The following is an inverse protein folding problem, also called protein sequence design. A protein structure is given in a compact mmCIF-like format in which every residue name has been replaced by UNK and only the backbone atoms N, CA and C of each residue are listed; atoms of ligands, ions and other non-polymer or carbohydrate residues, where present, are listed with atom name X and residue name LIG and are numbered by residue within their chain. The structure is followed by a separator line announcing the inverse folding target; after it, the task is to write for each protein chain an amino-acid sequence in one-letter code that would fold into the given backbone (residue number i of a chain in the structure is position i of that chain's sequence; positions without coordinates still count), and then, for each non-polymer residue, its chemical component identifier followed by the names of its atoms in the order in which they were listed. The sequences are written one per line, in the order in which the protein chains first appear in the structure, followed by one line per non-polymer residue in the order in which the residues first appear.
data_IF_143354246165
#
_entry.id   IF_143354246165
#
_cell.length_a   1.000
_cell.length_b   1.000
_cell.length_c   1.000
_cell.angle_alpha   90.00
_cell.angle_beta   90.00
_cell.angle_gamma   90.00
#
_symmetry.space_group_name_H-M   'P 1'
#
loop_
_entity.id
_entity.type
_entity.pdbx_description
1 polymer ?
#
# COMPACT_ATOMS: atom_id res chain seq x y z
N UNK A 1 41.02 38.48 12.89
CA UNK A 1 39.57 38.50 12.16
C UNK A 1 39.49 37.68 11.30
N UNK A 2 38.86 36.98 11.60
CA UNK A 2 38.17 35.58 10.72
C UNK A 2 37.39 35.93 9.51
N UNK A 3 38.03 36.24 8.44
CA UNK A 3 37.00 36.22 6.91
C UNK A 3 36.96 35.38 6.58
N UNK A 4 35.04 35.46 6.18
CA UNK A 4 34.53 34.94 5.80
C UNK A 4 33.94 34.23 4.26
N UNK A 5 34.86 33.24 3.65
CA UNK A 5 34.51 32.57 2.02
C UNK A 5 33.43 32.75 2.07
N UNK A 6 32.61 33.37 0.97
CA UNK A 6 31.25 33.20 0.59
C UNK A 6 31.75 31.88 -0.20
N UNK A 7 31.21 30.90 -0.22
CA UNK A 7 30.97 29.67 -0.79
C UNK A 7 30.29 29.92 -1.56
N UNK A 8 30.46 30.00 -3.31
CA UNK A 8 29.20 30.12 -4.28
C UNK A 8 28.68 28.77 -4.36
N UNK A 9 27.53 28.43 -3.88
CA UNK A 9 26.15 27.77 -4.35
C UNK A 9 26.47 27.22 -6.13
N UNK A 10 26.58 27.72 -6.56
CA UNK A 10 26.43 27.15 -8.29
C UNK A 10 27.32 26.36 -8.59
N UNK A 11 27.55 25.72 -7.87
CA UNK A 11 27.87 23.98 -8.51
C UNK A 11 26.80 22.98 -9.03
N UNK A 12 27.05 23.23 -10.31
CA UNK A 12 25.81 22.49 -11.04
C UNK A 12 26.46 20.68 -11.02
N UNK A 13 26.38 20.20 -9.65
CA UNK A 13 26.41 18.78 -9.15
C UNK A 13 25.20 18.30 -8.24
N UNK A 14 24.60 17.49 -8.92
CA UNK A 14 23.74 17.00 -7.60
C UNK A 14 25.05 16.20 -6.96
N UNK A 15 24.82 16.27 -5.97
CA UNK A 15 26.08 15.40 -4.91
C UNK A 15 25.33 14.23 -4.61
N UNK A 16 24.99 13.07 -5.08
CA UNK A 16 24.89 11.94 -5.18
C UNK A 16 25.25 11.71 -3.79
N UNK A 17 24.93 11.64 -2.07
CA UNK A 17 25.39 11.31 -1.42
C UNK A 17 24.62 9.98 -1.25
N UNK A 18 25.28 8.75 -0.89
CA UNK A 18 24.91 7.60 -0.67
C UNK A 18 23.87 7.90 0.83
N UNK A 19 22.65 7.44 0.46
CA UNK A 19 22.06 7.53 1.79
C UNK A 19 22.48 6.53 2.94
N UNK A 20 22.85 7.78 3.47
CA UNK A 20 23.39 7.09 5.03
C UNK A 20 22.56 6.56 6.30
N UNK A 21 23.20 5.77 7.19
CA UNK A 21 21.98 5.11 8.06
C UNK A 21 20.99 6.36 8.74
N UNK A 22 21.83 7.72 8.63
CA UNK A 22 21.42 8.77 9.56
C UNK A 22 19.72 8.99 8.54
N UNK A 23 20.01 8.80 7.31
CA UNK A 23 19.03 9.13 6.30
C UNK A 23 17.66 8.45 6.12
N UNK A 24 18.19 6.84 6.51
CA UNK A 24 17.37 6.06 6.84
C UNK A 24 16.31 5.96 7.94
N UNK A 25 16.87 6.64 8.89
CA UNK A 25 16.38 6.94 10.02
C UNK A 25 15.66 8.20 10.34
N UNK A 26 15.43 8.95 9.08
CA UNK A 26 14.94 10.40 9.07
C UNK A 26 13.90 10.10 8.31
N UNK A 27 14.05 9.07 7.40
CA UNK A 27 13.23 8.49 6.36
C UNK A 27 12.07 7.90 7.04
N UNK A 28 12.30 7.33 7.82
CA UNK A 28 11.65 6.35 9.03
C UNK A 28 10.71 7.15 10.10
N UNK A 29 11.56 8.00 10.67
CA UNK A 29 10.60 8.84 11.57
C UNK A 29 9.82 9.78 11.39
N UNK A 30 9.71 10.32 9.11
CA UNK A 30 9.18 11.10 9.08
C UNK A 30 8.36 10.75 7.90
N UNK A 31 8.66 9.46 7.64
CA UNK A 31 8.17 8.49 6.39
C UNK A 31 6.89 7.87 6.88
N UNK A 32 5.87 7.48 6.14
CA UNK A 32 4.96 6.34 6.18
C UNK A 32 5.49 5.12 6.03
N UNK A 33 4.93 4.13 6.28
CA UNK A 33 4.46 2.62 6.08
C UNK A 33 3.29 2.37 5.08
N UNK A 34 3.33 1.40 4.05
CA UNK A 34 1.91 1.15 3.14
C UNK A 34 2.38 -0.42 2.63
N UNK A 35 1.33 -1.20 3.29
CA UNK A 35 1.29 -2.54 2.66
C UNK A 35 0.07 -2.59 1.39
N UNK A 36 0.28 -2.75 0.53
CA UNK A 36 -0.79 -2.90 -0.80
C UNK A 36 -0.91 -4.64 -0.77
N UNK A 37 -2.60 -4.94 -0.14
CA UNK A 37 -3.05 -5.88 -0.70
C UNK A 37 -3.75 -5.82 -1.47
N UNK A 38 -3.23 -6.82 -2.71
CA UNK A 38 -3.98 -7.39 -4.12
C UNK A 38 -4.94 -8.03 -4.23
N UNK A 39 -6.09 -8.82 -4.06
CA UNK A 39 -7.12 -9.75 -4.10
C UNK A 39 -6.01 -10.09 -6.08
N UNK A 40 -6.04 -11.59 -5.88
CA UNK A 40 -5.64 -12.06 -7.16
C UNK A 40 -6.39 -13.62 -7.18
N UNK A 41 -7.77 -13.46 -6.82
CA UNK A 41 -8.84 -14.78 -6.66
C UNK A 41 -9.55 -14.78 -8.29
N UNK A 42 -10.18 -16.02 -8.19
CA UNK A 42 -10.46 -16.35 -9.40
C UNK A 42 -11.47 -15.34 -10.39
N UNK A 43 -12.43 -14.01 -9.19
CA UNK A 43 -13.21 -13.20 -9.79
C UNK A 43 -12.27 -12.00 -10.54
N UNK A 44 -11.24 -12.11 -10.45
CA UNK A 44 -10.39 -10.93 -10.88
C UNK A 44 -9.99 -11.66 -12.26
N UNK A 45 -10.14 -12.66 -12.77
CA UNK A 45 -9.57 -13.20 -14.13
C UNK A 45 -9.94 -11.85 -15.09
N UNK A 46 -8.96 -11.94 -15.98
CA UNK A 46 -8.56 -11.44 -17.58
C UNK A 46 -8.34 -9.88 -17.49
N UNK A 47 -8.97 -8.81 -17.95
CA UNK A 47 -8.40 -7.67 -18.17
C UNK A 47 -8.58 -7.01 -16.37
N UNK A 48 -9.51 -7.57 -15.58
CA UNK A 48 -8.98 -6.94 -14.20
C UNK A 48 -7.90 -6.64 -13.34
N UNK A 49 -7.49 -8.62 -13.41
CA UNK A 49 -6.24 -8.38 -12.88
C UNK A 49 -5.20 -7.21 -13.41
N UNK A 50 -5.20 -7.36 -15.14
CA UNK A 50 -4.04 -6.58 -15.67
C UNK A 50 -4.01 -4.99 -15.20
N UNK A 51 -5.77 -4.79 -15.19
CA UNK A 51 -5.92 -3.13 -14.80
C UNK A 51 -5.44 -3.17 -13.18
N UNK A 52 -5.16 -4.03 -12.64
CA UNK A 52 -5.33 -3.53 -11.01
C UNK A 52 -3.66 -3.71 -10.95
N UNK A 53 -3.38 -4.52 -11.57
CA UNK A 53 -1.63 -4.79 -11.59
C UNK A 53 -1.00 -3.48 -11.94
N UNK A 54 -1.59 -2.92 -13.08
CA UNK A 54 -1.13 -0.97 -13.54
C UNK A 54 -1.80 -0.37 -12.94
N UNK A 55 -2.65 -0.62 -11.83
CA UNK A 55 -3.19 0.31 -11.08
C UNK A 55 -2.04 0.35 -9.49
N UNK A 56 -1.24 -0.70 -9.27
CA UNK A 56 -0.64 -1.10 -8.19
C UNK A 56 0.29 -0.12 -8.39
N UNK A 57 0.89 -0.57 -9.55
CA UNK A 57 2.30 -0.15 -10.32
C UNK A 57 2.19 1.48 -10.02
N UNK A 58 1.11 1.98 -10.19
CA UNK A 58 1.58 3.85 -10.29
C UNK A 58 1.14 4.23 -8.60
N UNK A 59 -0.12 3.31 -7.90
CA UNK A 59 0.30 3.63 -6.68
C UNK A 59 1.29 3.33 -5.71
N UNK A 60 2.25 2.31 -6.30
CA UNK A 60 3.66 1.89 -5.57
C UNK A 60 4.11 3.33 -5.80
N UNK A 61 4.13 3.78 -7.16
CA UNK A 61 5.19 4.78 -7.61
C UNK A 61 5.10 6.01 -6.70
N UNK A 62 3.33 6.57 -6.61
CA UNK A 62 3.09 7.96 -5.64
C UNK A 62 3.12 7.14 -4.44
N UNK A 63 3.04 6.19 -4.08
CA UNK A 63 3.33 6.27 -2.49
C UNK A 63 5.11 6.41 -2.23
N UNK A 64 5.71 5.84 -2.95
CA UNK A 64 7.44 6.43 -2.86
C UNK A 64 7.47 7.70 -3.17
N UNK A 65 7.19 8.54 -3.91
CA UNK A 65 7.04 9.75 -4.23
C UNK A 65 6.54 10.62 -2.45
N UNK A 66 5.58 10.46 -1.85
CA UNK A 66 5.24 10.80 -0.59
C UNK A 66 5.83 10.21 0.45
N UNK A 67 7.02 10.01 -0.09
CA UNK A 67 7.72 9.31 0.97
C UNK A 67 7.38 8.16 2.20
N UNK A 68 6.49 7.35 1.41
CA UNK A 68 6.05 5.75 1.71
C UNK A 68 7.58 4.49 1.29
N UNK A 69 7.66 3.94 2.81
CA UNK A 69 7.87 2.83 2.33
C UNK A 69 6.76 1.80 1.83
N UNK A 70 7.02 0.79 1.17
CA UNK A 70 6.21 -0.03 0.24
C UNK A 70 6.26 -1.99 0.60
N UNK A 71 5.24 -2.40 0.54
CA UNK A 71 4.99 -3.56 0.98
C UNK A 71 3.63 -4.53 0.01
N UNK A 72 4.08 -5.63 -0.42
CA UNK A 72 2.76 -5.92 -1.23
C UNK A 72 2.57 -7.36 -0.70
N UNK A 73 1.41 -7.57 -0.23
CA UNK A 73 0.96 -8.80 -0.57
C UNK A 73 -0.54 -9.06 -1.81
N UNK A 74 0.02 -10.68 -2.24
CA UNK A 74 -0.97 -11.06 -3.19
C UNK A 74 -1.82 -11.95 -2.32
N UNK A 75 -3.11 -11.74 -2.42
CA UNK A 75 -4.14 -12.73 -1.43
C UNK A 75 -5.28 -13.71 -2.80
N UNK A 76 -5.31 -14.76 -1.65
CA UNK A 76 -5.90 -15.47 -2.46
C UNK A 76 -7.46 -16.38 -1.45
N UNK A 77 -7.26 -17.65 -1.15
CA UNK A 77 -7.75 -18.31 -0.17
C UNK A 77 -6.88 -18.30 1.02
N UNK A 78 -5.50 -17.53 0.81
CA UNK A 78 -4.49 -17.35 1.22
C UNK A 78 -3.61 -16.16 1.24
N UNK A 79 -2.23 -16.38 1.09
CA UNK A 79 -1.28 -15.55 0.93
C UNK A 79 -0.53 -16.09 -0.48
N UNK A 80 -1.00 -16.00 -1.56
CA UNK A 80 -0.02 -16.40 -2.85
C UNK A 80 1.27 -15.95 -2.86
N UNK A 81 1.41 -14.27 -2.33
CA UNK A 81 3.30 -14.14 -2.32
C UNK A 81 2.96 -12.77 -1.34
N UNK A 82 4.22 -12.53 -0.97
CA UNK A 82 4.49 -11.17 -0.04
C UNK A 82 5.96 -10.89 -0.35
N UNK A 83 6.17 -9.78 -0.16
CA UNK A 83 6.93 -8.93 -0.31
C UNK A 83 6.86 -7.44 0.94
N UNK A 84 8.06 -7.85 1.90
CA UNK A 84 8.25 -6.82 3.14
C UNK A 84 8.07 -5.69 2.89
N UNK A 85 7.88 -4.90 3.45
CA UNK A 85 7.93 -2.96 3.67
C UNK A 85 9.18 -2.54 3.38
N UNK A 86 9.62 -2.26 2.18
CA UNK A 86 11.04 -1.38 1.71
C UNK A 86 11.10 0.03 0.95
N UNK A 87 11.85 0.73 1.39
CA UNK A 87 11.85 1.78 0.97
C UNK A 87 12.31 1.59 -1.01
N UNK A 88 12.96 0.44 -1.04
CA UNK A 88 13.10 0.23 -2.55
C UNK A 88 12.02 -0.60 -3.00
N UNK A 89 11.28 -0.19 -3.94
CA UNK A 89 9.96 -0.82 -4.37
C UNK A 89 10.08 -2.14 -5.21
N UNK A 90 11.64 -2.46 -6.13
CA UNK A 90 12.14 -3.34 -6.82
C UNK A 90 11.38 -4.78 -6.63
N UNK A 91 11.49 -4.83 -5.66
CA UNK A 91 11.11 -6.38 -4.89
C UNK A 91 9.00 -6.32 -5.17
N UNK A 92 8.90 -5.30 -4.78
CA UNK A 92 7.25 -5.17 -5.19
C UNK A 92 6.82 -4.81 -6.58
N UNK A 93 7.80 -4.64 -7.26
CA UNK A 93 7.19 -4.57 -8.67
C UNK A 93 7.55 -5.98 -9.51
N UNK A 94 8.66 -6.52 -9.12
CA UNK A 94 9.13 -8.37 -9.52
C UNK A 94 7.91 -8.94 -8.70
N UNK A 95 7.02 -9.20 -7.73
CA UNK A 95 6.49 -9.66 -7.37
C UNK A 95 4.55 -9.31 -7.94
N UNK A 96 4.52 -8.31 -8.23
CA UNK A 96 3.38 -7.50 -9.10
C UNK A 96 3.24 -8.50 -10.07
N UNK A 97 4.51 -8.11 -11.12
CA UNK A 97 5.04 -8.77 -12.58
C UNK A 97 4.37 -10.30 -12.45
N UNK A 98 4.83 -10.87 -11.44
CA UNK A 98 4.43 -12.63 -11.22
C UNK A 98 2.79 -12.86 -10.74
N UNK A 99 1.98 -11.92 -10.73
CA UNK A 99 0.75 -11.60 -10.34
C UNK A 99 -0.05 -12.60 -11.22
N UNK A 100 -0.83 -13.78 -10.77
CA UNK A 100 -1.65 -14.75 -11.25
C UNK A 100 -2.71 -15.04 -10.83
N UNK A 101 -3.53 -15.11 -11.47
CA UNK A 101 -4.98 -15.76 -10.67
C UNK A 101 -4.72 -17.23 -10.28
N UNK A 102 -5.30 -17.28 -8.43
CA UNK A 102 -5.03 -17.91 -7.71
C UNK A 102 -6.68 -18.21 -7.37
N UNK A 103 -6.45 -19.08 -6.37
CA UNK A 103 -7.71 -20.26 -5.79
C UNK A 103 -9.07 -18.98 -5.24
N UNK A 104 -9.84 -19.11 -4.30
CA UNK A 104 -10.71 -18.43 -3.71
C UNK A 104 -10.44 -17.11 -2.98
N UNK A 105 -10.81 -16.85 -1.97
CA UNK A 105 -10.61 -16.02 -1.52
C UNK A 105 -11.26 -15.52 0.10
N UNK A 106 -10.13 -15.27 0.88
CA UNK A 106 -9.83 -15.63 2.38
C UNK A 106 -8.92 -13.88 2.68
N UNK A 107 -9.86 -13.44 2.84
CA UNK A 107 -8.82 -11.62 3.55
C UNK A 107 -7.82 -12.21 4.73
N UNK A 108 -8.23 -12.28 5.84
CA UNK A 108 -7.77 -12.30 7.47
C UNK A 108 -6.54 -13.10 7.35
N UNK A 109 -5.80 -14.23 6.16
CA UNK A 109 -4.46 -14.59 6.42
C UNK A 109 -3.36 -13.37 6.27
N UNK A 110 -4.21 -12.06 4.91
CA UNK A 110 -3.40 -11.11 4.21
C UNK A 110 -3.78 -9.62 5.34
N UNK A 111 -4.82 -9.79 5.98
CA UNK A 111 -4.93 -8.95 7.47
C UNK A 111 -3.44 -9.06 8.38
N UNK A 112 -3.63 -10.20 8.84
CA UNK A 112 -2.70 -10.54 9.77
C UNK A 112 -1.18 -10.41 9.50
N UNK A 113 -1.14 -10.60 8.37
CA UNK A 113 0.32 -10.72 7.69
C UNK A 113 0.76 -8.80 7.44
N UNK A 114 -0.22 -8.30 6.75
CA UNK A 114 0.37 -6.37 6.81
C UNK A 114 0.03 -5.86 8.18
N UNK A 115 -0.65 -6.66 9.21
CA UNK A 115 -0.45 -5.96 10.95
C UNK A 115 0.87 -6.56 10.94
N UNK A 116 1.46 -7.67 10.95
CA UNK A 116 3.19 -7.67 11.28
C UNK A 116 3.65 -7.02 10.79
N UNK A 117 3.99 -6.43 9.03
CA UNK A 117 4.56 -6.22 8.51
C UNK A 117 4.63 -4.36 8.70
N UNK A 118 3.60 -4.29 8.78
CA UNK A 118 3.65 -2.86 9.92
C UNK A 118 4.07 -2.39 10.94
N UNK A 119 3.75 -3.44 11.78
CA UNK A 119 4.35 -2.97 12.80
C UNK A 119 5.76 -3.38 12.99
N UNK A 120 6.73 -3.97 12.31
CA UNK A 120 7.87 -4.62 12.28
C UNK A 120 8.55 -3.18 11.91
N UNK A 121 7.85 -2.00 10.77
CA UNK A 121 8.82 -1.07 9.54
C UNK A 121 8.03 0.03 10.83
N UNK A 122 7.76 0.20 12.10
CA UNK A 122 7.89 1.76 12.89
C UNK A 122 7.93 2.83 12.27
N UNK A 123 6.83 2.98 11.43
CA UNK A 123 6.71 4.27 10.79
C UNK A 123 5.51 5.15 11.43
N UNK A 124 6.06 6.52 11.35
CA UNK A 124 5.05 7.40 11.83
C UNK A 124 3.47 6.93 11.27
N UNK A 125 3.12 7.08 10.36
CA UNK A 125 1.77 6.81 9.59
C UNK A 125 1.95 5.40 9.37
N UNK A 126 0.87 4.22 9.45
CA UNK A 126 1.00 2.84 8.55
C UNK A 126 -0.38 2.94 7.78
N UNK A 127 -0.46 2.15 6.67
CA UNK A 127 -1.28 1.82 6.08
C UNK A 127 -1.37 0.88 5.80
N UNK A 128 -3.17 -0.23 5.02
CA UNK A 128 -2.62 -0.83 4.78
C UNK A 128 -4.32 -0.62 3.61
N UNK A 129 -3.34 -0.68 2.58
CA UNK A 129 -4.51 -0.24 1.13
C UNK A 129 -5.14 -1.97 0.70
N UNK A 130 -6.04 -2.05 0.87
CA UNK A 130 -6.74 -3.37 0.17
C UNK A 130 -7.65 -3.02 -1.05
N UNK A 131 -7.14 -3.57 -2.04
CA UNK A 131 -8.21 -3.88 -3.63
C UNK A 131 -8.63 -5.32 -3.51
N UNK A 132 -9.68 -5.78 -3.96
CA UNK A 132 -10.34 -6.33 -4.56
C UNK A 132 -11.77 -6.65 -4.38
N UNK A 133 -12.56 -7.89 -4.89
CA UNK A 133 -13.91 -8.01 -5.38
C UNK A 133 -14.83 -7.72 -4.06
N UNK A 134 -14.66 -7.54 -2.95
CA UNK A 134 -15.35 -7.85 -1.99
C UNK A 134 -15.60 -9.28 -1.11
N UNK A 135 -14.97 -9.73 -1.74
CA UNK A 135 -15.41 -11.28 -0.60
C UNK A 135 -14.13 -11.46 0.40
N UNK A 136 -14.66 -11.39 1.52
CA UNK A 136 -13.65 -11.29 2.80
C UNK A 136 -13.38 -12.86 3.41
N UNK A 137 -14.15 -13.98 2.61
CA UNK A 137 -14.33 -15.35 3.04
C UNK A 137 -14.93 -15.52 4.65
N UNK A 138 -14.45 -14.57 5.35
CA UNK A 138 -14.69 -14.42 7.07
C UNK A 138 -15.09 -13.30 6.87
N UNK A 139 -16.12 -12.42 7.04
CA UNK A 139 -16.20 -11.20 7.19
C UNK A 139 -16.30 -10.80 8.72
N UNK A 140 -16.47 -11.63 9.66
CA UNK A 140 -17.00 -11.55 10.91
C UNK A 140 -15.51 -11.46 11.46
N UNK A 141 -14.14 -12.36 11.31
CA UNK A 141 -12.99 -12.80 11.53
C UNK A 141 -12.33 -11.61 10.91
N UNK A 142 -12.51 -11.20 9.75
CA UNK A 142 -11.97 -10.12 8.76
C UNK A 142 -12.37 -8.75 9.67
N UNK A 143 -13.57 -8.65 10.21
CA UNK A 143 -13.73 -7.26 11.06
C UNK A 143 -12.56 -7.29 12.32
N UNK A 144 -12.67 -8.09 12.90
CA UNK A 144 -11.99 -8.32 14.43
C UNK A 144 -10.48 -8.21 14.08
N UNK A 145 -10.00 -8.88 13.00
CA UNK A 145 -8.42 -8.22 12.69
C UNK A 145 -8.60 -7.17 12.42
N UNK A 146 -9.37 -6.44 11.13
CA UNK A 146 -9.25 -4.74 11.06
C UNK A 146 -9.13 -3.99 12.61
N UNK A 147 -10.01 -4.17 13.69
CA UNK A 147 -10.04 -3.76 14.90
C UNK A 147 -9.28 -3.88 15.45
N UNK A 148 -7.61 -4.67 15.46
CA UNK A 148 -6.94 -4.16 15.73
C UNK A 148 -5.94 -3.65 15.72
N UNK A 149 -5.74 -3.87 13.90
CA UNK A 149 -5.00 -3.26 13.02
C UNK A 149 -5.29 -1.62 13.54
N UNK A 150 -6.82 -1.29 13.48
CA UNK A 150 -7.04 0.39 14.18
C UNK A 150 -6.53 0.59 15.05
N UNK A 151 -6.91 -0.07 16.42
CA UNK A 151 -6.37 -0.64 17.83
C UNK A 151 -4.80 -0.18 18.05
N UNK A 152 -3.94 -0.68 16.63
CA UNK A 152 -2.58 -0.26 16.76
C UNK A 152 -2.20 0.75 15.72
N UNK A 153 -3.04 1.47 15.54
CA UNK A 153 -3.25 3.29 14.84
C UNK A 153 -2.51 2.82 13.26
N UNK A 154 -3.25 1.41 12.45
CA UNK A 154 -3.06 0.96 11.23
C UNK A 154 -4.16 1.82 10.77
N UNK A 155 -4.14 2.28 9.44
CA UNK A 155 -5.43 3.17 8.69
C UNK A 155 -5.20 2.05 7.72
N UNK A 156 -6.67 1.71 7.07
CA UNK A 156 -7.16 0.44 6.40
C UNK A 156 -7.97 1.56 5.26
N UNK A 157 -7.59 1.56 3.98
CA UNK A 157 -7.74 2.04 2.89
C UNK A 157 -8.26 0.83 1.79
N UNK A 158 -9.83 1.15 1.26
CA UNK A 158 -10.57 -0.02 0.71
C UNK A 158 -10.35 0.34 -0.63
N UNK A 159 -10.70 -0.19 -1.90
CA UNK A 159 -11.71 -0.10 -3.03
C UNK A 159 -11.81 -1.40 -3.79
N UNK A 160 -12.97 -1.36 -3.54
CA UNK A 160 -14.10 -2.45 -4.27
C UNK A 160 -14.13 -2.60 -5.68
N UNK A 161 -14.22 -3.49 -6.53
CA UNK A 161 -14.42 -3.69 -7.43
C UNK A 161 -16.37 -3.80 -7.56
N UNK A 162 -16.73 -2.62 -8.15
CA UNK A 162 -17.80 -2.25 -7.95
C UNK A 162 -18.61 -1.93 -6.74
N UNK A 163 -20.02 -1.49 -6.78
CA UNK A 163 -20.62 -1.27 -5.72
C UNK A 163 -20.94 -2.40 -4.07
N UNK A 164 -21.27 -2.86 -5.18
CA UNK A 164 -21.34 -4.37 -3.80
C UNK A 164 -19.76 -4.56 -2.95
N UNK A 165 -18.91 -4.76 -3.56
CA UNK A 165 -17.67 -5.05 -3.46
C UNK A 165 -16.60 -3.69 -2.82
N UNK A 166 -16.91 -3.22 -2.83
CA UNK A 166 -16.94 -1.70 -2.09
C UNK A 166 -17.73 -1.46 -0.78
N UNK A 167 -19.08 -2.00 -0.53
CA UNK A 167 -20.28 -2.04 0.62
C UNK A 167 -19.15 -3.19 1.19
N UNK A 168 -18.96 -4.22 0.94
CA UNK A 168 -18.65 -5.20 1.21
C UNK A 168 -17.38 -4.76 1.64
N UNK A 169 -15.93 -4.81 1.50
CA UNK A 169 -14.66 -3.81 2.38
C UNK A 169 -14.99 -2.75 2.99
N UNK A 170 -15.88 -2.01 3.16
CA UNK A 170 -16.06 -0.82 3.99
C UNK A 170 -16.15 -1.93 5.38
N UNK A 171 -16.85 -3.19 5.61
CA UNK A 171 -16.84 -3.51 6.61
C UNK A 171 -15.14 -3.75 7.79
N UNK A 172 -14.76 -3.69 6.69
CA UNK A 172 -12.72 -3.30 7.49
C UNK A 172 -11.98 -2.02 7.25
N UNK A 173 -12.58 -1.09 6.62
CA UNK A 173 -12.10 0.29 6.42
C UNK A 173 -12.19 0.89 7.66
N UNK A 174 -11.61 1.97 7.94
CA UNK A 174 -10.91 2.79 8.90
C UNK A 174 -11.83 4.04 7.94
N UNK A 175 -12.08 4.68 6.71
CA UNK A 175 -11.89 5.95 6.34
C UNK A 175 -13.17 5.37 5.56
N UNK A 176 -14.25 5.97 6.06
CA UNK A 176 -15.60 5.46 5.06
C UNK A 176 -16.05 6.31 4.32
N UNK A 177 -15.29 7.61 4.26
CA UNK A 177 -15.57 8.99 2.74
C UNK A 177 -14.61 8.59 1.99
N UNK A 178 -13.41 7.22 2.17
CA UNK A 178 -12.34 6.95 1.15
C UNK A 178 -13.02 5.87 0.44
N UNK A 179 -14.03 4.96 1.25
CA UNK A 179 -14.18 3.78 0.38
C UNK A 179 -14.66 3.77 -1.60
N UNK A 180 -13.90 3.12 -2.02
CA UNK A 180 -13.82 4.04 -3.76
C UNK A 180 -14.58 2.57 -4.43
N UNK A 181 -15.13 2.93 -5.23
CA UNK A 181 -15.60 2.27 -6.43
C UNK A 181 -14.61 1.96 -7.58
N UNK A 182 -14.31 0.57 -7.29
CA UNK A 182 -13.62 0.97 -9.20
C UNK A 182 -14.43 0.00 -10.07
N UNK A 183 -14.58 0.36 -11.48
CA UNK A 183 -15.51 0.03 -12.61
C UNK A 183 -14.75 -0.47 -13.25
N UNK A 184 -14.91 -1.56 -14.00
CA UNK A 184 -13.75 -2.28 -14.81
C UNK A 184 -12.74 -1.65 -15.81
N UNK A 185 -13.55 -0.37 -15.99
CA UNK A 185 -12.89 0.96 -16.80
C UNK A 185 -11.97 1.89 -15.84
N UNK A 186 -12.17 1.61 -14.86
CA UNK A 186 -11.16 2.82 -13.96
C UNK A 186 -10.62 2.27 -12.88
N UNK A 187 -10.15 0.77 -12.51
CA UNK A 187 -9.70 -0.24 -12.01
C UNK A 187 -8.36 0.89 -11.70
N UNK A 188 -7.29 1.10 -12.65
CA UNK A 188 -5.89 1.22 -12.42
C UNK A 188 -5.73 2.67 -12.11
N UNK A 189 -6.77 3.59 -12.34
CA UNK A 189 -7.24 4.95 -11.37
C UNK A 189 -7.92 4.94 -10.87
N UNK A 190 -8.50 4.13 -9.95
CA UNK A 190 -8.97 3.77 -8.38
C UNK A 190 -8.07 3.82 -7.60
N UNK A 191 -7.22 2.63 -8.00
CA UNK A 191 -6.42 1.72 -7.31
C UNK A 191 -5.04 3.10 -6.85
N UNK A 192 -4.99 4.37 -8.12
CA UNK A 192 -3.84 4.92 -8.09
C UNK A 192 -4.55 6.04 -7.00
N UNK A 193 -5.70 6.23 -7.50
CA UNK A 193 -6.15 7.66 -6.58
C UNK A 193 -6.27 6.93 -4.75
N UNK A 194 -5.81 5.78 -4.95
CA UNK A 194 -6.18 5.58 -3.14
C UNK A 194 -4.75 6.52 -2.67
N UNK A 195 -3.57 5.86 -3.17
CA UNK A 195 -2.17 6.86 -2.61
C UNK A 195 -2.18 8.33 -2.15
N UNK A 196 -3.52 9.29 -3.03
CA UNK A 196 -4.14 10.42 -2.35
C UNK A 196 -4.03 10.11 -0.97
N UNK A 197 -4.70 9.64 -0.57
CA UNK A 197 -5.04 9.18 1.06
C UNK A 197 -3.83 9.25 1.73
N UNK A 198 -2.58 8.81 1.01
CA UNK A 198 -1.79 8.67 1.97
C UNK A 198 -0.85 10.39 2.03
N UNK A 199 -1.25 11.35 1.66
CA UNK A 199 -0.78 12.64 1.76
C UNK A 199 -1.08 13.43 2.57
N UNK A 200 -2.44 13.20 2.91
CA UNK A 200 -3.34 14.22 3.40
C UNK A 200 -3.47 14.39 5.23
N UNK A 201 -1.92 13.21 5.64
CA UNK A 201 -0.98 13.72 7.17
C UNK A 201 -0.01 14.32 7.34
N UNK A 202 0.55 14.37 6.06
CA UNK A 202 2.15 15.31 6.49
C UNK A 202 2.20 16.45 7.08
N UNK A 203 0.91 17.02 7.20
CA UNK A 203 1.00 18.85 7.84
C UNK A 203 1.01 18.56 9.31
#
# INVERSE_FOLDING_TARGET
MATWTKKDFDAAGVTEYPAGPALDQLRRNFGGSVVLALDVSGSMEGERIEKAVRGCRRFICEAVEANYSVGLILCDHGISGSVPVDYDPSAAYCLLAQAAIAGGTNIVPCLKLAHRMLLDARASDMVLAVFGDGDLGDPFEASRVAAKLTADGIRILTCGLGQSSAESLAIISTETSTTRVAETSTIADSIADMARGLRFLSR
#
